data_IF_688319368325
#
_entry.id   IF_688319368325
#
_cell.length_a   1.000
_cell.length_b   1.000
_cell.length_c   1.000
_cell.angle_alpha   90.00
_cell.angle_beta   90.00
_cell.angle_gamma   90.00
#
_symmetry.space_group_name_H-M   'P 1'
#
loop_
_entity.id
_entity.type
_entity.pdbx_description
1 polymer ?
#
# COMPACT_ATOMS: atom_id res chain seq x y z
N UNK A 1 4.50 11.60 -5.87
CA UNK A 1 5.56 12.26 -5.02
C UNK A 1 6.03 11.20 -3.87
N UNK A 2 7.33 11.21 -2.72
CA UNK A 2 6.90 10.04 -2.27
C UNK A 2 7.27 10.95 -0.88
N UNK A 3 6.58 10.60 0.63
CA UNK A 3 6.29 11.83 1.55
C UNK A 3 5.79 10.74 2.77
N UNK A 4 5.50 11.03 3.84
CA UNK A 4 5.03 10.22 5.20
C UNK A 4 3.97 9.96 5.09
N UNK A 5 3.18 8.75 5.39
CA UNK A 5 1.93 8.59 5.52
C UNK A 5 1.04 9.56 6.51
N UNK A 6 0.22 10.34 6.53
CA UNK A 6 -0.56 10.88 7.41
C UNK A 6 -1.02 10.52 8.87
N UNK A 7 -1.51 9.23 8.65
CA UNK A 7 -1.67 8.74 10.09
C UNK A 7 -0.29 7.42 10.39
N UNK A 8 0.37 7.02 9.64
CA UNK A 8 1.45 6.31 9.62
C UNK A 8 3.27 7.03 9.80
N UNK A 9 3.14 7.63 10.43
CA UNK A 9 4.06 8.99 10.75
C UNK A 9 5.77 8.09 9.98
N UNK A 10 5.86 7.05 10.49
CA UNK A 10 6.85 6.02 10.38
C UNK A 10 7.03 5.42 8.49
N UNK A 11 6.17 5.43 8.03
CA UNK A 11 5.96 4.68 6.82
C UNK A 11 6.00 6.16 5.79
N UNK A 12 6.82 5.65 4.67
CA UNK A 12 6.71 6.46 3.37
C UNK A 12 5.86 5.51 2.54
N UNK A 13 4.95 6.67 2.15
CA UNK A 13 3.82 6.10 0.63
C UNK A 13 4.48 6.94 -0.73
N UNK A 14 4.51 6.33 -1.47
CA UNK A 14 4.27 7.08 -2.92
C UNK A 14 2.47 8.01 -3.03
N UNK A 15 2.41 9.06 -3.45
CA UNK A 15 1.73 9.85 -3.47
C UNK A 15 1.46 9.84 -5.25
N UNK A 16 0.27 9.78 -6.09
CA UNK A 16 -0.36 9.96 -6.93
C UNK A 16 -1.03 11.63 -6.68
N UNK A 17 -1.06 12.81 -7.66
CA UNK A 17 -0.92 13.86 -7.75
C UNK A 17 -1.86 14.12 -9.16
N UNK A 18 -2.88 14.67 -9.07
CA UNK A 18 -3.76 14.13 -9.89
C UNK A 18 -4.07 16.02 -10.44
N UNK A 19 -4.18 16.24 -11.64
CA UNK A 19 -4.41 17.56 -12.20
C UNK A 19 -4.99 18.55 -11.60
N UNK A 20 -6.10 17.96 -11.29
CA UNK A 20 -7.11 18.89 -10.03
C UNK A 20 -6.47 19.04 -8.85
N UNK A 21 -5.27 18.74 -8.47
CA UNK A 21 -4.68 18.80 -7.24
C UNK A 21 -5.16 17.91 -5.85
N UNK A 22 -5.74 16.64 -6.29
CA UNK A 22 -6.08 16.03 -5.82
C UNK A 22 -4.78 15.08 -5.36
N UNK A 23 -4.42 14.59 -3.98
CA UNK A 23 -3.22 13.80 -3.37
C UNK A 23 -4.05 12.93 -2.83
N UNK A 24 -3.98 11.29 -3.74
CA UNK A 24 -4.03 10.09 -3.22
C UNK A 24 -3.04 9.27 -2.63
N UNK A 25 -2.96 8.62 -1.83
CA UNK A 25 -2.41 7.34 -0.94
C UNK A 25 -1.89 6.19 -1.76
N UNK A 26 -0.97 6.62 -2.33
CA UNK A 26 -0.55 5.60 -3.43
C UNK A 26 0.82 4.54 -2.69
N UNK A 27 0.15 3.79 -1.24
CA UNK A 27 1.01 2.75 -0.72
C UNK A 27 1.23 1.62 -1.40
N UNK A 28 2.35 1.37 -2.37
CA UNK A 28 2.49 0.45 -2.97
C UNK A 28 2.37 -1.14 -2.61
N UNK A 29 2.59 -1.01 -0.91
CA UNK A 29 2.15 -2.24 0.00
C UNK A 29 0.97 -2.31 0.43
N UNK A 30 -0.23 -1.73 -0.07
CA UNK A 30 -1.29 -1.61 -0.08
C UNK A 30 -2.37 -1.98 -1.24
N UNK A 31 -1.46 -1.56 -2.40
CA UNK A 31 -2.30 -1.98 -3.50
C UNK A 31 -1.64 -2.95 -3.97
N UNK A 32 -0.45 -3.49 -3.37
CA UNK A 32 0.31 -5.27 -3.74
C UNK A 32 -1.06 -5.93 -2.59
N UNK A 33 -1.09 -5.86 -1.36
CA UNK A 33 -1.88 -6.88 -0.96
C UNK A 33 -3.23 -7.19 -1.16
N UNK A 34 -3.98 -5.31 -1.96
CA UNK A 34 -5.08 -5.57 -2.13
C UNK A 34 -4.91 -7.22 -3.87
N UNK A 35 -4.12 -6.71 -4.51
CA UNK A 35 -3.76 -7.48 -5.27
C UNK A 35 -3.78 -8.55 -5.20
N UNK A 36 -3.08 -9.51 -4.33
CA UNK A 36 -2.65 -10.39 -3.80
C UNK A 36 -4.11 -11.00 -3.18
N UNK A 37 -5.27 -10.47 -3.27
CA UNK A 37 -6.35 -10.77 -2.19
C UNK A 37 -7.23 -11.16 -3.36
N UNK A 38 -7.39 -10.20 -4.20
CA UNK A 38 -8.40 -10.52 -5.10
C UNK A 38 -7.81 -12.07 -6.03
N UNK A 39 -6.31 -11.82 -6.70
CA UNK A 39 -6.14 -13.03 -7.72
C UNK A 39 -5.55 -13.96 -6.50
N UNK A 40 -5.78 -14.05 -5.93
CA UNK A 40 -5.36 -15.77 -4.78
C UNK A 40 -6.22 -15.34 -3.33
N UNK A 41 -7.24 -15.27 -3.56
CA UNK A 41 -8.03 -15.41 -2.12
C UNK A 41 -7.44 -16.49 -1.15
N UNK A 42 -7.80 -17.98 -1.75
CA UNK A 42 -7.39 -18.87 -0.77
C UNK A 42 -5.98 -18.72 0.12
N UNK A 43 -5.20 -18.16 -0.81
CA UNK A 43 -3.58 -18.10 -0.22
C UNK A 43 -2.78 -16.76 0.25
N UNK A 44 -3.95 -15.74 -0.28
CA UNK A 44 -3.39 -14.38 0.04
C UNK A 44 -2.67 -14.31 1.64
N UNK A 45 -3.75 -14.36 2.95
CA UNK A 45 -3.23 -13.83 4.05
C UNK A 45 -1.88 -14.51 4.31
N UNK A 46 -1.86 -15.88 4.21
CA UNK A 46 -0.45 -16.54 4.32
C UNK A 46 0.61 -15.87 3.70
N UNK A 47 0.28 -15.64 2.46
CA UNK A 47 1.31 -15.27 1.47
C UNK A 47 2.17 -13.52 2.03
N UNK A 48 0.59 -12.64 2.50
CA UNK A 48 0.95 -11.49 2.90
C UNK A 48 1.95 -11.86 4.33
N UNK A 49 1.57 -12.22 5.17
CA UNK A 49 1.68 -12.53 6.66
C UNK A 49 3.51 -12.99 6.55
N UNK A 50 3.29 -13.85 5.54
CA UNK A 50 4.79 -13.89 5.48
C UNK A 50 6.10 -13.46 4.91
N UNK A 51 5.44 -12.48 3.91
CA UNK A 51 6.46 -11.51 3.18
C UNK A 51 5.83 -10.42 3.33
N UNK A 52 4.66 -9.58 3.97
CA UNK A 52 4.80 -8.41 3.63
C UNK A 52 4.40 -7.81 5.46
N UNK A 53 5.69 -8.45 6.46
CA UNK A 53 5.70 -8.22 8.07
C UNK A 53 5.92 -6.61 7.73
N UNK A 54 5.34 -6.37 9.31
CA UNK A 54 5.24 -5.13 9.91
C UNK A 54 6.88 -4.04 9.85
N UNK A 55 7.64 -3.50 9.40
CA UNK A 55 8.98 -2.81 9.40
C UNK A 55 8.55 -1.87 10.15
#
# INVERSE_FOLDING_TARGET
MVDKHPQFRKSRCLFVVRMDGVWIDFSYQKCLRAYIREKYPSHAERFIREHFKRT
#
